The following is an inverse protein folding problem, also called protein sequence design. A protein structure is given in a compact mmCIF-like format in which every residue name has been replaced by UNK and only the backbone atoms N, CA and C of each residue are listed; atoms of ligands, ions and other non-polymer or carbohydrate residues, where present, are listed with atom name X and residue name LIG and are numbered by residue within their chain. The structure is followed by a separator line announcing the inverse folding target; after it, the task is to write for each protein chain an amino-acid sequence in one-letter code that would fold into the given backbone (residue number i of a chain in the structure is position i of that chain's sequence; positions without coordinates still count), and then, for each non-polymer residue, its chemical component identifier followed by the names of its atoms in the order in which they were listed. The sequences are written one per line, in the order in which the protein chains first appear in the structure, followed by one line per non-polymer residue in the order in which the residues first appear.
data_IF_631266757103
#
_entry.id   IF_631266757103
#
_cell.length_a   1.000
_cell.length_b   1.000
_cell.length_c   1.000
_cell.angle_alpha   90.00
_cell.angle_beta   90.00
_cell.angle_gamma   90.00
#
_symmetry.space_group_name_H-M   'P 1'
#
loop_
_entity.id
_entity.type
_entity.pdbx_description
1 polymer ?
#
# COMPACT_ATOMS: atom_id res chain seq x y z
N UNK A 1 16.97 -0.52 10.53
CA UNK A 1 16.96 -0.90 9.29
C UNK A 1 16.82 -2.71 9.13
N UNK A 2 15.84 -3.36 8.35
CA UNK A 2 16.26 -4.72 7.55
C UNK A 2 17.15 -4.99 7.41
N UNK A 3 17.13 -6.44 8.13
CA UNK A 3 18.68 -7.03 7.64
C UNK A 3 18.44 -6.93 6.40
N UNK A 4 19.69 -7.23 5.20
CA UNK A 4 19.93 -7.85 3.69
C UNK A 4 19.08 -9.01 3.08
N UNK A 5 18.88 -9.56 4.55
CA UNK A 5 17.89 -11.18 4.35
C UNK A 5 16.73 -10.96 4.45
N UNK A 6 16.12 -9.70 5.49
CA UNK A 6 14.55 -9.47 5.04
C UNK A 6 14.21 -8.82 4.13
N UNK A 7 14.77 -8.13 3.61
CA UNK A 7 14.83 -7.22 1.86
C UNK A 7 14.70 -8.48 0.98
N UNK A 8 15.85 -9.05 0.92
CA UNK A 8 15.73 -9.87 -0.25
C UNK A 8 14.64 -11.14 -0.01
N UNK A 9 14.45 -11.42 1.27
CA UNK A 9 13.07 -12.62 1.49
C UNK A 9 11.79 -12.04 1.24
N UNK A 10 11.39 -10.42 1.45
CA UNK A 10 10.50 -9.92 1.21
C UNK A 10 10.84 -9.77 -0.46
N UNK A 11 11.21 -9.19 -0.87
CA UNK A 11 10.97 -9.06 -2.36
C UNK A 11 11.23 -10.27 -3.29
N UNK A 12 11.48 -11.64 -2.68
CA UNK A 12 11.34 -12.87 -3.45
C UNK A 12 9.77 -13.31 -3.03
N UNK A 13 9.13 -13.05 -1.93
CA UNK A 13 7.98 -12.99 -1.75
C UNK A 13 6.86 -12.02 -2.53
N UNK A 14 7.18 -10.28 -3.04
CA UNK A 14 6.66 -10.37 -3.87
C UNK A 14 6.68 -10.72 -5.11
N UNK A 15 8.11 -11.05 -5.85
CA UNK A 15 7.83 -11.36 -6.85
C UNK A 15 7.28 -12.89 -7.03
N UNK A 16 7.06 -13.99 -6.04
CA UNK A 16 6.27 -14.65 -5.99
C UNK A 16 4.93 -14.72 -6.34
N UNK A 17 4.42 -13.09 -5.61
CA UNK A 17 2.90 -12.79 -5.69
C UNK A 17 2.14 -12.60 -7.21
N UNK A 18 2.93 -11.54 -7.63
CA UNK A 18 3.10 -11.37 -9.12
C UNK A 18 3.20 -12.05 -9.97
N UNK A 19 3.71 -13.25 -9.80
CA UNK A 19 3.18 -14.28 -10.31
C UNK A 19 2.40 -15.49 -10.18
N UNK A 20 1.46 -15.05 -9.06
CA UNK A 20 0.60 -15.71 -8.75
C UNK A 20 1.19 -17.53 -7.96
N UNK A 21 2.34 -17.20 -7.88
CA UNK A 21 3.17 -18.39 -7.24
C UNK A 21 2.58 -19.00 -5.87
N UNK A 22 1.93 -19.93 -4.84
CA UNK A 22 2.27 -20.42 -3.79
C UNK A 22 0.74 -19.03 -3.28
N UNK A 23 0.25 -18.49 -3.57
CA UNK A 23 -0.66 -17.20 -3.50
C UNK A 23 -2.04 -18.08 -3.31
N UNK A 24 -2.51 -18.39 -1.81
CA UNK A 24 -3.56 -19.39 -1.53
C UNK A 24 -4.50 -18.41 -0.97
N UNK A 25 -4.58 -16.47 -1.21
CA UNK A 25 -5.62 -16.32 -1.23
C UNK A 25 -5.94 -15.06 -1.86
N UNK A 26 -7.39 -14.75 -2.71
CA UNK A 26 -7.45 -14.35 -3.47
C UNK A 26 -8.65 -12.64 -2.57
N UNK A 27 -7.85 -11.46 -2.53
CA UNK A 27 -8.68 -10.09 -1.74
C UNK A 27 -9.21 -9.60 -3.03
N UNK A 28 -10.43 -9.34 -2.61
CA UNK A 28 -11.45 -8.47 -3.21
C UNK A 28 -11.69 -7.18 -3.04
N UNK A 29 -11.82 -6.17 -3.72
CA UNK A 29 -12.28 -4.76 -3.51
C UNK A 29 -12.67 -4.31 -4.10
N UNK A 30 -14.50 -3.86 -4.18
CA UNK A 30 -15.41 -4.16 -5.50
C UNK A 30 -14.47 -4.91 -6.44
N UNK A 31 -14.57 -4.19 -7.84
CA UNK A 31 -13.99 -5.20 -8.51
C UNK A 31 -12.87 -5.39 -9.25
N UNK A 32 -11.66 -4.66 -8.21
CA UNK A 32 -10.24 -5.40 -7.94
C UNK A 32 -9.99 -6.24 -7.53
N UNK A 33 -9.18 -7.19 -7.68
CA UNK A 33 -8.83 -8.30 -7.10
C UNK A 33 -7.28 -8.44 -7.11
N UNK A 34 -6.45 -9.22 -5.73
CA UNK A 34 -5.61 -9.03 -5.13
C UNK A 34 -5.14 -10.17 -4.79
N UNK A 35 -4.16 -10.89 -5.78
CA UNK A 35 -3.28 -12.11 -5.55
C UNK A 35 -2.46 -11.97 -3.93
N UNK A 36 -2.74 -12.81 -2.88
CA UNK A 36 -1.24 -13.19 -2.03
C UNK A 36 -1.27 -14.00 -1.14
N UNK A 37 -0.17 -13.82 -0.45
CA UNK A 37 -0.13 -15.20 0.42
C UNK A 37 -0.80 -14.96 2.11
N UNK A 38 -1.23 -15.52 2.71
CA UNK A 38 -1.97 -15.37 3.62
C UNK A 38 -1.09 -15.39 4.78
N UNK A 39 0.22 -16.03 5.14
CA UNK A 39 0.49 -15.90 6.19
C UNK A 39 1.96 -14.24 6.23
N UNK A 40 2.05 -14.14 4.72
CA UNK A 40 2.46 -12.63 4.91
C UNK A 40 1.36 -11.41 5.44
N UNK A 41 -0.01 -11.34 5.18
CA UNK A 41 -1.00 -11.26 5.66
C UNK A 41 -1.38 -10.66 6.87
N UNK A 42 -1.33 -12.08 7.86
CA UNK A 42 -1.53 -12.76 9.05
C UNK A 42 0.02 -12.13 9.97
N UNK A 43 1.24 -12.08 9.63
CA UNK A 43 2.35 -11.55 9.98
C UNK A 43 2.27 -10.02 10.25
N UNK A 44 1.91 -9.08 8.91
CA UNK A 44 1.62 -7.79 9.24
C UNK A 44 0.90 -7.35 9.68
N UNK A 45 -0.49 -7.89 10.11
CA UNK A 45 -1.58 -7.77 10.36
C UNK A 45 -2.58 -8.48 11.20
N UNK A 46 -2.76 -8.11 12.71
CA UNK A 46 -3.60 -8.64 13.07
C UNK A 46 -5.02 -8.69 12.93
N UNK A 47 -5.84 -7.98 11.66
CA UNK A 47 -6.86 -8.00 11.55
C UNK A 47 -6.95 -9.38 10.33
N UNK A 48 -5.46 -9.42 9.29
CA UNK A 48 -5.75 -10.61 8.28
C UNK A 48 -5.65 -11.88 9.44
N UNK A 49 -4.54 -11.91 10.30
CA UNK A 49 -4.77 -13.03 11.59
C UNK A 49 -6.05 -13.25 11.84
N UNK A 50 -7.18 -12.76 12.25
CA UNK A 50 -8.15 -13.03 12.34
C UNK A 50 -9.02 -13.48 11.85
N UNK A 51 -9.40 -12.52 10.58
CA UNK A 51 -9.67 -12.54 9.18
C UNK A 51 -9.68 -14.82 8.50
N UNK A 52 -8.36 -14.82 8.88
CA UNK A 52 -8.06 -16.00 8.38
C UNK A 52 -8.27 -17.26 8.92
N UNK A 53 -8.31 -17.14 10.63
CA UNK A 53 -8.53 -18.18 11.57
C UNK A 53 -10.16 -18.42 11.23
N UNK A 54 -10.67 -17.35 11.39
CA UNK A 54 -12.40 -17.51 11.29
C UNK A 54 -12.36 -17.86 9.95
N UNK A 55 -12.10 -17.70 8.54
CA UNK A 55 -12.24 -18.03 7.26
C UNK A 55 -11.98 -19.65 6.94
N UNK A 56 -10.58 -20.10 7.77
CA UNK A 56 -10.38 -21.50 7.66
C UNK A 56 -11.09 -22.25 8.20
N UNK A 57 -12.01 -22.02 9.70
CA UNK A 57 -13.15 -22.96 9.54
C UNK A 57 -14.34 -23.30 8.39
N UNK A 58 -13.86 -22.13 7.19
CA UNK A 58 -14.70 -22.00 6.46
C UNK A 58 -14.32 -22.78 4.76
N UNK A 59 -13.20 -22.93 4.66
CA UNK A 59 -12.62 -23.20 3.33
C UNK A 59 -12.61 -22.20 2.53
N UNK A 60 -12.61 -20.69 2.83
CA UNK A 60 -12.54 -19.99 2.12
C UNK A 60 -11.57 -19.46 1.65
N UNK A 61 -11.08 -19.92 0.59
CA UNK A 61 -10.02 -18.97 -0.58
C UNK A 61 -9.96 -17.66 -1.08
N UNK A 62 -11.16 -17.00 -1.09
CA UNK A 62 -11.42 -15.41 -1.08
C UNK A 62 -11.72 -14.90 0.09
N UNK A 63 -11.57 -13.57 0.02
CA UNK A 63 -11.84 -12.27 1.39
C UNK A 63 -12.51 -11.39 0.24
N UNK A 64 -13.36 -10.76 0.79
CA UNK A 64 -13.83 -9.56 0.67
C UNK A 64 -14.26 -8.33 1.25
N UNK A 65 -13.17 -7.33 0.76
CA UNK A 65 -13.19 -5.76 1.74
C UNK A 65 -13.93 -4.81 1.17
N UNK A 66 -14.57 -5.61 0.10
CA UNK A 66 -16.08 -4.38 -0.47
C UNK A 66 -16.39 -3.29 0.86
N UNK A 67 -17.20 -4.42 2.03
CA UNK A 67 -17.83 -3.82 2.13
C UNK A 67 -17.08 -2.99 4.37
N UNK A 68 -15.92 -2.42 4.00
CA UNK A 68 -14.66 -1.95 4.64
C UNK A 68 -14.82 -0.46 4.63
N UNK A 69 -15.15 0.12 3.37
CA UNK A 69 -14.97 1.44 3.14
C UNK A 69 -13.70 1.57 2.24
N UNK A 70 -12.57 1.11 2.39
CA UNK A 70 -11.33 0.77 2.09
C UNK A 70 -11.26 0.62 0.48
N UNK A 71 -10.64 1.88 -0.39
CA UNK A 71 -10.33 1.71 -1.84
C UNK A 71 -8.96 0.97 -2.14
N UNK A 72 -9.25 0.17 -3.21
CA UNK A 72 -8.41 -0.92 -3.79
C UNK A 72 -6.99 -0.27 -3.80
N UNK A 73 -6.91 1.25 -4.21
CA UNK A 73 -5.77 2.31 -4.45
C UNK A 73 -4.79 1.63 -2.87
N UNK A 74 -6.03 2.40 -1.94
CA UNK A 74 -5.28 2.10 -0.46
C UNK A 74 -5.20 0.73 0.11
N UNK A 75 -5.81 0.00 -0.60
CA UNK A 75 -5.45 -1.08 -0.48
C UNK A 75 -3.70 -1.81 -0.96
N UNK A 76 -3.53 -1.48 -2.28
CA UNK A 76 -2.22 -1.47 -2.88
C UNK A 76 -1.21 -1.11 -2.26
N UNK A 77 -1.55 -0.02 -1.78
CA UNK A 77 -0.49 0.79 -0.96
C UNK A 77 0.19 0.18 0.30
N UNK A 78 -0.95 -0.65 1.10
CA UNK A 78 -0.87 -1.58 2.20
C UNK A 78 -0.35 -2.72 1.63
N UNK A 79 -0.87 -2.81 0.54
CA UNK A 79 -0.12 -4.33 0.61
C UNK A 79 1.42 -4.67 -0.08
N UNK A 80 1.81 -3.33 -0.92
CA UNK A 80 3.12 -3.16 -0.74
C UNK A 80 4.00 -3.08 0.14
N UNK A 81 3.19 -2.01 0.76
CA UNK A 81 4.18 -2.12 2.01
C UNK A 81 4.67 -3.30 3.36
N UNK A 82 3.67 -4.44 3.17
CA UNK A 82 3.32 -5.79 3.13
C UNK A 82 4.98 -6.51 2.94
N UNK A 83 5.15 -6.42 1.48
CA UNK A 83 5.78 -6.98 0.85
C UNK A 83 7.05 -6.29 0.65
N UNK A 84 7.12 -5.04 0.77
CA UNK A 84 8.50 -3.93 0.33
C UNK A 84 9.00 -3.56 1.96
N UNK A 85 8.30 -3.52 2.74
CA UNK A 85 8.78 -3.08 4.30
C UNK A 85 8.81 -1.41 4.21
N UNK A 86 8.36 -1.19 3.01
CA UNK A 86 8.47 0.80 2.93
C UNK A 86 7.11 1.32 2.14
N UNK A 87 6.68 2.20 2.09
CA UNK A 87 5.89 3.01 1.55
C UNK A 87 6.56 4.35 0.60
N UNK A 88 6.75 3.63 -0.53
CA UNK A 88 7.17 4.80 -1.70
C UNK A 88 6.07 5.91 -1.69
N UNK A 89 5.84 6.88 -1.18
CA UNK A 89 4.52 8.16 -1.16
C UNK A 89 5.43 8.60 -2.61
N UNK A 90 5.04 7.97 -3.55
CA UNK A 90 5.20 8.90 -5.10
C UNK A 90 3.72 9.96 -5.17
N UNK A 91 4.03 10.91 -4.23
CA UNK A 91 3.16 12.25 -3.67
C UNK A 91 3.77 12.94 -5.38
N UNK A 92 4.17 12.87 -6.12
CA UNK A 92 4.64 13.99 -7.28
C UNK A 92 3.57 15.20 -7.13
N UNK A 93 2.64 15.41 -6.35
CA UNK A 93 1.84 16.38 -6.64
C UNK A 93 2.09 17.61 -5.78
N UNK A 94 2.99 17.44 -5.09
CA UNK A 94 2.78 18.41 -3.70
C UNK A 94 3.94 19.50 -3.94
N UNK A 95 5.01 19.57 -5.29
CA UNK A 95 5.88 20.48 -5.53
C UNK A 95 5.90 21.04 -6.96
N UNK A 96 4.84 20.70 -7.41
CA UNK A 96 4.30 21.50 -9.11
C UNK A 96 3.02 22.64 -8.71
N UNK A 97 2.93 23.10 -7.66
CA UNK A 97 2.37 24.32 -7.90
C UNK A 97 3.11 25.97 -7.70
N UNK A 98 4.29 26.24 -7.78
CA UNK A 98 5.01 27.02 -7.93
C UNK A 98 4.87 27.88 -9.53
N UNK A 99 3.21 27.78 -9.55
CA UNK A 99 2.98 28.78 -10.68
C UNK A 99 2.90 30.32 -9.43
N UNK A 100 3.50 31.41 -10.30
CA UNK A 100 3.30 32.82 -9.62
C UNK A 100 1.94 32.89 -9.78
N UNK A 101 1.13 33.52 -8.63
CA UNK A 101 -0.02 34.16 -8.71
C UNK A 101 0.48 35.47 -9.20
N UNK A 102 0.32 35.72 -10.50
CA UNK A 102 0.30 37.15 -10.69
C UNK A 102 -1.33 38.00 -10.11
N UNK A 103 -0.85 38.95 -9.41
CA UNK A 103 -1.76 39.69 -8.83
C UNK A 103 -1.75 41.00 -9.67
N UNK A 104 -2.86 41.15 -10.41
CA UNK A 104 -2.46 42.62 -11.34
C UNK A 104 -2.64 43.51 -10.39
N UNK A 105 -2.14 44.15 -10.03
CA UNK A 105 -1.74 45.54 -9.11
C UNK A 105 -0.48 45.76 -8.21
N UNK A 106 0.07 45.08 -7.42
CA UNK A 106 1.00 45.37 -6.75
C UNK A 106 2.45 45.19 -6.70
N UNK A 107 3.54 45.72 -6.86
CA UNK A 107 4.39 45.93 -7.25
C UNK A 107 5.85 44.99 -6.28
N UNK A 108 5.31 44.36 -5.11
CA UNK A 108 5.84 43.71 -4.08
C UNK A 108 6.14 42.14 -4.55
N UNK A 109 7.12 41.54 -4.38
CA UNK A 109 7.76 40.34 -4.66
C UNK A 109 8.22 40.16 -2.75
N UNK A 110 7.65 39.54 -1.98
CA UNK A 110 8.00 39.03 -0.98
C UNK A 110 9.16 37.83 -0.84
N UNK A 111 10.49 38.02 -0.64
CA UNK A 111 11.00 36.64 -0.61
C UNK A 111 10.92 36.54 0.82
N UNK A 112 10.68 34.92 0.24
CA UNK A 112 10.66 34.21 2.20
C UNK A 112 11.59 33.50 2.52
N UNK A 113 12.24 33.47 3.93
CA UNK A 113 13.32 33.38 3.83
C UNK A 113 12.69 31.96 4.67
N UNK A 114 13.77 30.71 4.11
CA UNK A 114 13.53 29.50 5.05
C UNK A 114 13.49 29.50 7.01
N UNK A 115 12.92 29.19 7.95
CA UNK A 115 12.62 29.08 9.33
C UNK A 115 13.81 27.99 9.48
N UNK A 116 14.46 28.16 9.93
CA UNK A 116 15.28 26.99 10.95
C UNK A 116 15.10 25.66 11.07
#
# INVERSE_FOLDING_TARGET
MPSPHSEHVLDQLDAQREWGFLCDVLVSIGDTQFRAHRAVLAACSAFFRMLFIQSDCRGQQSVDLSHTGLSAHSFDRVLQYMYQGRVTTTDRYYYHSTTAIHVPGEGHYYRQVPLP
#
